data_IF_532365289236
#
_entry.id   IF_532365289236
#
_cell.length_a   1.000
_cell.length_b   1.000
_cell.length_c   1.000
_cell.angle_alpha   90.00
_cell.angle_beta   90.00
_cell.angle_gamma   90.00
#
_symmetry.space_group_name_H-M   'P 1'
#
loop_
_entity.id
_entity.type
_entity.pdbx_description
1 polymer ?
#
# COMPACT_ATOMS: atom_id res chain seq x y z
N UNK A 1 17.18 -17.86 17.39
CA UNK A 1 16.78 -17.22 16.32
C UNK A 1 16.95 -15.86 16.73
N UNK A 2 17.58 -14.88 15.24
CA UNK A 2 17.44 -13.59 14.72
C UNK A 2 16.23 -13.59 14.50
N UNK A 3 15.30 -12.31 14.56
CA UNK A 3 14.31 -11.89 14.06
C UNK A 3 14.66 -11.21 13.06
N UNK A 4 13.92 -11.56 12.01
CA UNK A 4 13.91 -11.28 10.51
C UNK A 4 12.33 -10.40 10.31
N UNK A 5 12.74 -9.20 9.71
CA UNK A 5 11.50 -8.78 8.39
C UNK A 5 11.36 -9.19 7.36
N UNK A 6 9.94 -9.39 6.77
CA UNK A 6 9.39 -10.30 5.61
C UNK A 6 8.43 -9.36 4.98
N UNK A 7 9.00 -8.74 3.95
CA UNK A 7 7.92 -8.13 3.13
C UNK A 7 6.79 -8.57 2.31
N UNK A 8 5.68 -8.26 1.86
CA UNK A 8 5.01 -9.24 0.90
C UNK A 8 4.26 -7.88 0.28
N UNK A 9 4.72 -8.09 -0.80
CA UNK A 9 3.51 -7.62 -2.15
C UNK A 9 2.49 -7.99 -2.17
N UNK A 10 1.49 -7.16 -2.49
CA UNK A 10 -0.12 -7.69 -2.46
C UNK A 10 -0.52 -8.28 -4.10
N UNK A 11 -0.57 -7.34 -4.77
CA UNK A 11 -0.91 -7.47 -6.00
C UNK A 11 -0.06 -8.74 -6.92
N UNK A 12 -0.54 -10.10 -7.20
CA UNK A 12 0.02 -11.09 -8.00
C UNK A 12 1.53 -11.71 -6.92
N UNK A 13 0.78 -11.54 -5.63
CA UNK A 13 1.59 -12.35 -4.67
C UNK A 13 0.70 -12.37 -3.65
N UNK A 14 0.26 -12.02 -2.61
CA UNK A 14 -0.98 -12.01 -1.29
C UNK A 14 -1.94 -12.78 -2.20
N UNK A 15 -2.62 -12.27 -3.18
CA UNK A 15 -3.93 -12.48 -3.74
C UNK A 15 -3.73 -12.68 -5.43
N UNK A 16 -4.43 -13.17 -5.89
CA UNK A 16 -4.25 -13.98 -7.12
C UNK A 16 -4.45 -12.58 -8.30
N UNK A 17 -4.52 -11.87 -9.55
CA UNK A 17 -4.26 -11.22 -10.49
C UNK A 17 -5.58 -11.72 -11.49
N UNK A 18 -6.66 -12.84 -11.41
CA UNK A 18 -6.98 -13.26 -11.80
C UNK A 18 -8.82 -12.85 -12.05
N UNK A 19 -8.51 -11.54 -11.31
CA UNK A 19 -9.88 -10.90 -11.14
C UNK A 19 -10.50 -11.26 -10.02
N UNK A 20 -10.51 -12.56 -9.38
CA UNK A 20 -10.75 -12.86 -8.51
C UNK A 20 -10.56 -12.41 -6.81
N UNK A 21 -9.32 -11.85 -6.98
CA UNK A 21 -8.23 -11.56 -5.83
C UNK A 21 -8.47 -12.46 -5.08
N UNK A 22 -7.96 -13.79 -5.19
CA UNK A 22 -8.58 -14.84 -4.42
C UNK A 22 -7.31 -15.41 -2.92
N UNK A 23 -7.09 -14.87 -1.82
CA UNK A 23 -6.37 -14.94 -1.02
C UNK A 23 -6.23 -16.91 -0.48
N UNK A 24 -5.13 -17.68 -0.92
CA UNK A 24 -4.79 -19.11 -0.21
C UNK A 24 -4.94 -19.16 0.86
N UNK A 25 -5.52 -20.20 1.50
CA UNK A 25 -5.21 -20.49 2.86
C UNK A 25 -3.76 -20.91 3.10
N UNK A 26 -3.47 -21.57 2.49
CA UNK A 26 -1.56 -21.63 2.66
C UNK A 26 -0.69 -20.59 3.06
N UNK A 27 -1.14 -19.37 2.19
CA UNK A 27 -0.53 -17.78 2.60
C UNK A 27 -0.81 -17.14 3.42
N UNK A 28 -2.22 -17.72 4.25
CA UNK A 28 -2.57 -17.01 5.69
C UNK A 28 -1.97 -17.81 6.72
N UNK A 29 -1.94 -18.86 6.73
CA UNK A 29 -1.46 -19.94 7.66
C UNK A 29 0.52 -19.72 7.83
N UNK A 30 1.10 -19.55 6.48
CA UNK A 30 2.74 -19.38 6.56
C UNK A 30 2.76 -18.11 7.10
N UNK A 31 1.93 -16.93 6.38
CA UNK A 31 2.50 -15.88 7.42
C UNK A 31 2.13 -15.88 8.92
N UNK A 32 1.07 -16.34 9.27
CA UNK A 32 0.96 -16.49 10.85
C UNK A 32 1.68 -17.39 11.43
N UNK A 33 2.27 -18.28 10.97
CA UNK A 33 3.30 -18.85 11.65
C UNK A 33 4.70 -18.48 11.93
N UNK A 34 4.77 -17.95 10.45
CA UNK A 34 6.04 -16.81 10.05
C UNK A 34 6.08 -15.57 11.93
N UNK A 35 5.06 -14.97 11.80
CA UNK A 35 4.60 -14.33 13.10
C UNK A 35 5.05 -14.54 14.68
N UNK A 36 3.93 -16.14 14.29
CA UNK A 36 4.10 -16.91 15.57
C UNK A 36 5.52 -17.82 15.96
N UNK A 37 6.32 -17.78 14.95
CA UNK A 37 7.91 -17.90 15.37
C UNK A 37 8.79 -16.60 15.93
N UNK A 38 7.89 -15.58 15.82
CA UNK A 38 8.68 -14.13 16.25
C UNK A 38 9.35 -13.45 15.66
N UNK A 39 9.17 -13.73 14.13
CA UNK A 39 9.46 -13.06 12.99
C UNK A 39 8.29 -11.76 12.49
N UNK A 40 8.84 -10.52 11.80
CA UNK A 40 7.53 -9.61 11.86
C UNK A 40 7.08 -10.03 10.19
N UNK A 41 5.99 -9.39 9.96
CA UNK A 41 5.48 -9.17 8.46
C UNK A 41 4.73 -8.39 8.07
N UNK A 42 5.22 -7.54 6.55
CA UNK A 42 5.38 -6.58 6.36
C UNK A 42 4.56 -6.66 5.40
N UNK A 43 3.56 -5.75 4.73
CA UNK A 43 3.11 -5.21 3.63
C UNK A 43 3.83 -4.32 2.84
N UNK A 44 3.91 -4.47 1.76
CA UNK A 44 5.59 -3.62 0.57
C UNK A 44 4.13 -3.07 -0.49
N UNK A 45 3.77 -2.21 -0.76
CA UNK A 45 2.67 -2.07 -1.86
C UNK A 45 2.74 -0.56 -2.31
N UNK A 46 2.63 -0.29 -3.63
CA UNK A 46 2.08 0.74 -4.48
C UNK A 46 1.08 1.44 -3.87
N UNK A 47 0.08 1.05 -3.49
CA UNK A 47 -1.47 1.37 -2.93
C UNK A 47 -1.02 1.95 -1.56
N UNK A 48 -1.75 3.32 -1.36
CA UNK A 48 -1.97 3.42 -0.40
C UNK A 48 -2.26 2.96 0.91
N UNK A 49 -2.18 3.64 1.81
CA UNK A 49 -2.66 2.86 3.06
C UNK A 49 -3.74 3.06 3.36
N UNK A 50 -4.56 4.00 3.35
CA UNK A 50 -6.44 3.56 3.33
C UNK A 50 -6.57 2.53 2.97
N UNK A 51 -6.07 2.49 1.24
CA UNK A 51 -6.56 1.29 0.34
C UNK A 51 -6.49 -0.22 0.72
N UNK A 52 -5.49 -0.09 1.65
CA UNK A 52 -4.85 -1.48 2.43
C UNK A 52 -5.24 -1.58 3.45
N UNK A 53 -5.26 -1.17 4.36
CA UNK A 53 -5.29 -1.27 5.76
C UNK A 53 -6.94 -1.72 5.91
N UNK A 54 -7.84 -1.90 5.79
CA UNK A 54 -9.01 -1.81 6.06
C UNK A 54 -9.88 -3.51 4.74
N UNK A 55 -8.68 -3.84 4.07
CA UNK A 55 -9.00 -4.71 3.02
C UNK A 55 -9.36 -6.22 3.75
N UNK A 56 -10.54 -6.58 3.87
CA UNK A 56 -10.41 -8.16 4.21
C UNK A 56 -9.70 -9.24 4.58
N UNK A 57 -8.83 -9.34 3.54
CA UNK A 57 -7.53 -10.23 3.37
C UNK A 57 -6.35 -9.91 3.94
N UNK A 58 -6.27 -8.09 4.10
CA UNK A 58 -5.14 -8.19 5.20
C UNK A 58 -5.59 -8.17 6.42
N UNK A 59 -6.83 -7.95 6.86
CA UNK A 59 -6.94 -7.99 8.03
C UNK A 59 -6.88 -9.00 8.77
N UNK A 60 -7.54 -10.32 7.96
CA UNK A 60 -7.46 -11.85 8.23
C UNK A 60 -5.66 -12.62 8.46
N UNK A 61 -5.04 -12.19 7.73
CA UNK A 61 -3.57 -12.53 7.77
C UNK A 61 -3.37 -11.85 9.14
N UNK A 62 -3.33 -10.25 9.70
CA UNK A 62 -2.77 -9.26 10.49
C UNK A 62 -1.18 -9.31 10.18
N UNK A 63 -0.39 -8.24 9.68
CA UNK A 63 0.32 -7.49 9.56
C UNK A 63 1.35 -6.64 10.61
N UNK A 64 2.43 -6.71 11.01
CA UNK A 64 2.80 -6.08 12.16
C UNK A 64 3.08 -4.30 11.33
N UNK A 65 3.35 -4.48 10.42
CA UNK A 65 3.39 -2.83 9.28
C UNK A 65 3.46 -2.47 8.18
N UNK A 66 3.22 -1.67 7.70
CA UNK A 66 2.77 -1.34 5.98
C UNK A 66 4.36 -0.20 5.78
N UNK A 67 4.46 -0.91 4.46
CA UNK A 67 5.38 0.53 3.61
C UNK A 67 4.37 0.47 2.12
N UNK A 68 3.55 1.90 2.45
CA UNK A 68 2.84 1.80 0.89
C UNK A 68 2.94 3.26 0.83
N UNK A 69 2.23 3.38 -0.52
CA UNK A 69 2.10 4.19 -1.57
C UNK A 69 3.76 4.48 -1.94
N UNK A 70 4.34 3.50 -2.50
CA UNK A 70 5.79 3.17 -3.16
C UNK A 70 6.60 3.74 -1.70
N UNK A 71 6.52 3.57 -0.74
CA UNK A 71 7.53 3.91 0.17
C UNK A 71 7.28 5.46 0.91
N UNK A 72 6.16 6.14 0.46
CA UNK A 72 6.15 7.37 1.02
C UNK A 72 5.30 7.36 2.65
N UNK A 73 4.72 6.14 2.50
CA UNK A 73 3.73 5.81 3.73
C UNK A 73 4.36 4.96 4.74
N UNK A 74 4.96 4.73 5.65
CA UNK A 74 5.54 4.00 6.72
C UNK A 74 4.59 3.67 7.73
N UNK A 75 3.81 2.45 7.97
CA UNK A 75 3.16 2.47 9.86
C UNK A 75 3.76 1.32 10.23
N UNK A 76 4.07 1.40 11.29
CA UNK A 76 4.74 -0.11 12.01
C UNK A 76 4.19 -0.14 13.17
N UNK A 77 3.06 -0.98 13.85
CA UNK A 77 2.48 -1.22 14.77
C UNK A 77 1.47 0.11 15.34
N UNK A 78 0.96 0.47 14.59
CA UNK A 78 0.05 1.87 14.69
C UNK A 78 0.50 3.01 15.40
N UNK A 79 2.05 3.16 14.80
CA UNK A 79 3.04 4.02 14.71
C UNK A 79 3.46 4.96 13.60
N UNK A 80 2.79 5.79 13.07
CA UNK A 80 3.39 6.85 11.66
C UNK A 80 4.89 6.85 11.56
N UNK A 81 5.90 6.07 11.17
CA UNK A 81 7.43 6.43 11.02
C UNK A 81 7.63 7.18 9.78
N UNK A 82 7.18 7.06 8.46
CA UNK A 82 7.32 8.14 7.73
C UNK A 82 5.68 8.41 7.05
N UNK A 83 6.03 10.00 6.76
CA UNK A 83 4.68 10.22 5.88
C UNK A 83 5.20 11.29 4.95
N UNK A 84 5.48 10.93 3.80
CA UNK A 84 6.45 11.66 2.60
C UNK A 84 5.28 12.63 1.54
N UNK A 85 5.68 13.53 1.96
CA UNK A 85 4.21 14.27 0.45
C UNK A 85 5.18 14.99 -0.30
N UNK A 86 4.10 15.05 -1.70
CA UNK A 86 5.02 16.03 -2.44
C UNK A 86 4.80 17.27 -2.38
N UNK A 87 6.06 18.02 -2.26
CA UNK A 87 5.89 19.81 -2.35
C UNK A 87 4.52 20.23 -3.50
N UNK A 88 4.19 21.36 -2.82
CA UNK A 88 3.11 22.19 -3.50
C UNK A 88 3.59 22.54 -4.67
N UNK A 89 4.40 22.82 -5.07
CA UNK A 89 5.24 23.84 -6.06
C UNK A 89 5.55 22.33 -7.28
N UNK A 90 5.74 21.01 -6.73
CA UNK A 90 5.84 20.00 -7.57
C UNK A 90 4.72 19.70 -7.66
N UNK A 91 3.41 19.87 -6.95
CA UNK A 91 2.30 19.36 -7.11
C UNK A 91 1.26 20.30 -8.67
N UNK A 92 1.70 21.27 -8.24
CA UNK A 92 1.34 22.87 -9.07
C UNK A 92 1.60 21.67 -10.75
N UNK A 93 2.72 22.28 -10.70
CA UNK A 93 3.57 21.63 -11.71
C UNK A 93 3.57 20.41 -12.74
N UNK A 94 3.00 19.65 -11.67
CA UNK A 94 2.29 18.28 -12.03
C UNK A 94 1.41 18.30 -12.85
N UNK A 95 0.23 19.09 -11.90
CA UNK A 95 -1.62 19.50 -12.45
C UNK A 95 -1.51 20.42 -13.87
N UNK A 96 -0.57 20.86 -14.17
CA UNK A 96 -0.43 22.18 -15.22
C UNK A 96 -0.02 21.24 -16.35
N UNK A 97 1.16 20.32 -16.53
CA UNK A 97 1.82 19.33 -16.90
C UNK A 97 0.94 18.56 -17.69
N UNK A 98 -0.06 18.01 -16.75
CA UNK A 98 -1.55 17.20 -16.82
C UNK A 98 -2.30 17.85 -18.20
N UNK A 99 -2.66 19.09 -17.93
CA UNK A 99 -3.79 19.96 -18.59
C UNK A 99 -3.17 20.32 -19.79
N UNK A 100 -2.05 20.15 -19.68
CA UNK A 100 -1.41 21.05 -20.91
C UNK A 100 -1.51 19.80 -21.99
N UNK A 101 -1.23 18.56 -21.66
CA UNK A 101 -1.33 17.17 -22.35
C UNK A 101 -2.20 16.37 -22.49
N UNK A 102 -3.42 16.94 -22.02
CA UNK A 102 -4.95 15.92 -21.98
C UNK A 102 -4.03 14.52 -21.25
N UNK A 103 -3.47 14.73 -20.47
CA UNK A 103 -3.29 13.66 -19.65
C UNK A 103 -4.61 13.63 -18.67
N UNK A 104 -5.06 12.00 -18.06
CA UNK A 104 -5.45 11.85 -16.75
C UNK A 104 -4.50 12.16 -15.66
N UNK A 105 -5.13 12.54 -14.21
CA UNK A 105 -4.20 12.90 -13.06
C UNK A 105 -5.39 12.08 -12.03
N UNK A 106 -4.29 11.28 -11.50
CA UNK A 106 -4.89 10.56 -10.27
C UNK A 106 -4.09 10.89 -8.76
N UNK A 107 -4.16 11.98 -8.00
CA UNK A 107 -3.64 12.48 -6.85
C UNK A 107 -4.20 11.78 -5.34
N UNK A 108 -3.16 10.81 -5.21
CA UNK A 108 -2.80 10.24 -3.82
C UNK A 108 -3.21 10.65 -2.76
N UNK A 109 -3.81 10.79 -2.07
CA UNK A 109 -3.98 11.23 -0.52
C UNK A 109 -3.93 10.65 0.65
N UNK A 110 -3.66 10.92 1.66
CA UNK A 110 -3.83 10.11 2.97
C UNK A 110 -5.23 9.12 2.88
N UNK A 111 -6.34 9.81 2.62
CA UNK A 111 -7.56 9.24 3.02
C UNK A 111 -8.61 9.04 1.91
N UNK A 112 -7.91 9.72 0.83
CA UNK A 112 -8.75 9.82 -0.24
C UNK A 112 -7.74 9.82 -1.50
N UNK A 113 -8.72 9.56 -2.46
CA UNK A 113 -8.22 9.50 -4.25
C UNK A 113 -9.11 10.98 -4.61
N UNK A 114 -7.27 12.27 -5.61
CA UNK A 114 -8.25 13.33 -6.20
C UNK A 114 -8.21 13.10 -7.71
N UNK A 115 -9.41 13.05 -8.63
CA UNK A 115 -9.18 13.32 -9.91
C UNK A 115 -9.32 14.67 -10.61
N UNK A 116 -8.48 15.47 -11.16
CA UNK A 116 -9.03 16.03 -11.99
C UNK A 116 -10.35 15.95 -13.20
N UNK A 117 -11.28 16.42 -12.82
CA UNK A 117 -12.20 16.42 -13.80
C UNK A 117 -12.51 17.29 -14.91
N UNK A 118 -11.53 18.50 -15.05
CA UNK A 118 -11.53 19.21 -15.88
C UNK A 118 -11.32 18.87 -17.03
N UNK A 119 -9.98 17.64 -16.75
CA UNK A 119 -9.80 17.09 -17.84
C UNK A 119 -10.49 16.16 -18.97
N UNK A 120 -10.45 16.47 -20.49
CA UNK A 120 -11.99 15.37 -21.02
C UNK A 120 -11.44 14.36 -21.31
#
# INVERSE_FOLDING_TARGET
MKQKIVFFDIDGTLITEDGNQTLPESTVYAIQELRRRGHLAFINSGRTLFNVIEQPYILRIGFDGYVCACGAHILYRGKHLLTATVPSEAHAAVIDAARRYHMELLLEGPDYFYFDLSIP
#
